data_IF_835358970076
#
_entry.id   IF_835358970076
#
_cell.length_a   1.000
_cell.length_b   1.000
_cell.length_c   1.000
_cell.angle_alpha   90.00
_cell.angle_beta   90.00
_cell.angle_gamma   90.00
#
_symmetry.space_group_name_H-M   'P 1'
#
loop_
_entity.id
_entity.type
_entity.pdbx_description
1 polymer ?
#
# COMPACT_ATOMS: atom_id res chain seq x y z
N UNK A 1 -13.90 -10.59 -20.10
CA UNK A 1 -13.31 -9.63 -19.11
C UNK A 1 -14.41 -10.05 -17.83
N UNK A 2 -13.02 -10.24 -16.49
CA UNK A 2 -13.97 -10.46 -15.47
C UNK A 2 -14.48 -9.50 -14.79
N UNK A 3 -16.14 -9.17 -14.84
CA UNK A 3 -17.10 -8.97 -14.23
C UNK A 3 -17.08 -9.31 -12.94
N UNK A 4 -17.18 -8.22 -12.00
CA UNK A 4 -17.54 -8.40 -10.70
C UNK A 4 -18.67 -8.91 -10.09
N UNK A 5 -18.63 -9.98 -9.53
CA UNK A 5 -20.68 -10.84 -8.68
C UNK A 5 -20.83 -9.93 -7.56
N UNK A 6 -21.89 -9.33 -7.66
CA UNK A 6 -22.72 -8.36 -6.59
C UNK A 6 -23.06 -9.37 -5.62
N UNK A 7 -23.27 -10.20 -5.78
CA UNK A 7 -23.58 -11.26 -4.49
C UNK A 7 -23.22 -11.67 -3.50
N UNK A 8 -21.70 -11.25 -3.87
CA UNK A 8 -20.72 -11.72 -3.20
C UNK A 8 -20.33 -10.42 -2.56
N UNK A 9 -20.54 -9.28 -2.78
CA UNK A 9 -20.11 -8.09 -1.90
C UNK A 9 -20.93 -7.96 -0.79
N UNK A 10 -20.14 -8.03 0.18
CA UNK A 10 -20.63 -8.38 1.78
C UNK A 10 -20.08 -6.92 2.78
N UNK A 11 -20.15 -6.95 4.14
CA UNK A 11 -20.22 -6.25 4.94
C UNK A 11 -19.03 -5.68 4.53
N UNK A 12 -18.57 -4.24 4.92
CA UNK A 12 -17.73 -3.25 5.55
C UNK A 12 -16.65 -3.64 6.42
N UNK A 13 -15.47 -4.08 6.00
CA UNK A 13 -14.39 -4.69 6.89
C UNK A 13 -13.67 -3.17 6.83
N UNK A 14 -13.10 -2.48 6.56
CA UNK A 14 -12.25 -1.00 6.99
C UNK A 14 -12.61 0.00 5.92
N UNK A 15 -12.12 0.97 6.01
CA UNK A 15 -12.31 1.63 5.54
C UNK A 15 -10.72 2.88 5.77
N UNK A 16 -10.66 2.88 4.15
CA UNK A 16 -8.81 3.65 4.45
C UNK A 16 -8.56 4.76 3.84
N UNK A 17 -7.36 4.77 3.41
CA UNK A 17 -7.75 6.39 3.12
C UNK A 17 -7.92 6.68 1.18
N UNK A 18 -7.40 5.50 0.54
CA UNK A 18 -7.55 5.48 -0.94
C UNK A 18 -8.37 4.49 -1.36
N UNK A 19 -9.10 3.03 -0.06
CA UNK A 19 -9.99 2.14 -0.50
C UNK A 19 -11.01 1.99 0.62
N UNK A 20 -12.26 1.92 0.42
CA UNK A 20 -13.18 1.46 0.84
C UNK A 20 -13.03 -0.44 0.74
N UNK A 21 -12.67 -0.99 1.81
CA UNK A 21 -12.44 -2.47 2.10
C UNK A 21 -13.90 -3.37 2.61
N UNK A 22 -14.63 -4.33 1.73
CA UNK A 22 -15.43 -5.32 2.02
C UNK A 22 -15.16 -6.68 1.96
N UNK A 23 -15.77 -7.34 2.37
CA UNK A 23 -15.84 -8.67 2.35
C UNK A 23 -16.45 -9.09 0.71
N UNK A 24 -15.61 -10.27 0.25
CA UNK A 24 -15.75 -10.37 -1.25
C UNK A 24 -15.86 -11.83 -0.94
N UNK A 25 -17.13 -12.67 -0.85
CA UNK A 25 -17.52 -14.00 -0.82
C UNK A 25 -16.81 -14.60 0.69
N UNK A 26 -16.57 -16.22 1.02
CA UNK A 26 -15.90 -16.29 2.19
C UNK A 26 -14.54 -15.90 2.28
N UNK A 27 -13.62 -15.95 1.28
CA UNK A 27 -11.94 -16.10 1.50
C UNK A 27 -11.46 -14.91 0.79
N UNK A 28 -12.10 -13.98 0.38
CA UNK A 28 -11.59 -12.74 -0.31
C UNK A 28 -12.13 -11.12 0.25
N UNK A 29 -11.73 -10.37 -0.23
CA UNK A 29 -11.73 -9.10 0.15
C UNK A 29 -11.68 -8.07 -1.47
N UNK A 30 -13.08 -7.57 -1.46
CA UNK A 30 -12.78 -6.24 -2.75
C UNK A 30 -12.55 -4.63 -1.80
N UNK A 31 -11.50 -3.99 -2.67
CA UNK A 31 -11.45 -2.90 -2.54
C UNK A 31 -11.47 -2.09 -3.66
N UNK A 32 -12.55 -0.71 -3.15
CA UNK A 32 -13.02 0.04 -4.51
C UNK A 32 -12.66 1.34 -4.13
N UNK A 33 -12.24 2.24 -4.83
CA UNK A 33 -11.58 3.43 -4.63
C UNK A 33 -12.64 4.60 -3.95
N UNK A 34 -11.93 5.34 -2.78
CA UNK A 34 -12.75 6.29 -2.24
C UNK A 34 -11.64 7.41 -1.91
N UNK A 35 -10.51 7.62 -2.21
CA UNK A 35 -9.76 8.24 -1.64
C UNK A 35 -9.66 9.63 -2.65
N UNK A 36 -9.19 10.75 -2.52
CA UNK A 36 -8.69 12.05 -3.45
C UNK A 36 -8.51 11.92 -4.30
N UNK A 37 -7.42 11.18 -4.71
CA UNK A 37 -7.05 10.88 -5.89
C UNK A 37 -8.47 10.72 -6.74
N UNK A 38 -8.84 9.49 -6.37
CA UNK A 38 -9.96 8.31 -7.59
C UNK A 38 -11.13 10.56 -7.47
N UNK A 39 -11.66 10.55 -6.38
CA UNK A 39 -12.32 11.69 -6.42
C UNK A 39 -11.86 13.13 -7.40
N UNK A 40 -10.41 13.58 -7.73
CA UNK A 40 -9.86 14.76 -8.01
C UNK A 40 -9.00 14.16 -9.40
N UNK A 41 -8.79 13.03 -9.55
CA UNK A 41 -7.81 12.83 -10.29
C UNK A 41 -7.95 11.49 -11.01
N UNK A 42 -9.69 11.01 -10.89
CA UNK A 42 -10.24 9.74 -11.18
C UNK A 42 -9.49 9.42 -12.67
N UNK A 43 -9.62 9.31 -13.90
CA UNK A 43 -8.79 9.29 -15.46
C UNK A 43 -7.09 8.67 -14.95
N UNK A 44 -6.70 9.90 -14.14
CA UNK A 44 -5.39 9.75 -14.01
C UNK A 44 -5.16 8.40 -13.01
N UNK A 45 -5.86 8.26 -11.73
CA UNK A 45 -6.18 7.17 -10.83
C UNK A 45 -6.18 6.11 -11.40
N UNK A 46 -6.89 5.54 -12.07
CA UNK A 46 -7.12 4.59 -12.64
C UNK A 46 -5.93 3.94 -13.74
N UNK A 47 -5.90 4.90 -14.34
CA UNK A 47 -4.59 4.72 -15.44
C UNK A 47 -3.32 4.52 -14.76
N UNK A 48 -3.10 5.12 -13.58
CA UNK A 48 -2.25 4.09 -12.27
C UNK A 48 -1.68 2.98 -11.84
N UNK A 49 -3.41 2.71 -11.19
CA UNK A 49 -3.24 1.50 -10.21
C UNK A 49 -2.85 0.42 -11.33
N UNK A 50 -3.12 0.18 -12.32
CA UNK A 50 -2.66 -1.09 -13.37
C UNK A 50 -0.98 -0.94 -13.17
N UNK A 51 -0.59 -0.24 -13.98
CA UNK A 51 0.87 0.49 -13.63
C UNK A 51 1.51 0.56 -12.82
N UNK A 52 1.35 0.70 -11.66
CA UNK A 52 1.68 0.83 -10.14
C UNK A 52 1.46 -0.52 -9.77
N UNK A 53 0.92 -1.32 -9.62
CA UNK A 53 0.59 -2.75 -9.32
C UNK A 53 1.19 -3.83 -10.01
N UNK A 54 1.39 -3.33 -11.70
CA UNK A 54 2.61 -3.88 -12.21
C UNK A 54 4.33 -3.57 -11.91
N UNK A 55 4.34 -2.59 -11.52
CA UNK A 55 5.63 -1.79 -10.79
C UNK A 55 5.58 -2.31 -9.47
N UNK A 56 5.26 -2.24 -8.40
CA UNK A 56 5.33 -2.63 -7.14
C UNK A 56 5.44 -4.52 -7.30
N UNK A 57 4.91 -5.13 -8.19
CA UNK A 57 4.95 -6.22 -7.98
C UNK A 57 6.53 -6.94 -8.89
N UNK A 58 7.19 -5.95 -9.78
CA UNK A 58 8.41 -6.24 -10.28
C UNK A 58 9.55 -5.69 -9.15
N UNK A 59 9.26 -4.88 -7.98
CA UNK A 59 10.31 -4.80 -6.97
C UNK A 59 9.73 -5.56 -5.52
N UNK A 60 8.91 -6.18 -5.48
CA UNK A 60 8.55 -6.51 -3.72
C UNK A 60 7.79 -7.57 -4.41
N UNK A 61 7.83 -8.67 -5.68
CA UNK A 61 6.86 -9.61 -5.42
C UNK A 61 6.74 -10.55 -4.44
N UNK A 62 7.94 -11.17 -4.15
CA UNK A 62 7.63 -11.81 -2.64
C UNK A 62 6.57 -11.73 -1.76
N UNK A 63 7.05 -10.50 -1.08
CA UNK A 63 6.22 -9.60 -0.08
C UNK A 63 4.58 -9.41 -0.26
N UNK A 64 4.34 -8.74 -1.62
CA UNK A 64 2.95 -8.68 -2.07
C UNK A 64 1.92 -10.11 -1.71
N UNK A 65 0.88 -9.29 -1.43
CA UNK A 65 -0.57 -10.07 -1.68
C UNK A 65 -0.77 -10.22 -3.14
N UNK A 66 -0.51 -10.96 -3.90
CA UNK A 66 -1.31 -11.61 -5.17
C UNK A 66 -2.96 -11.01 -5.10
N UNK A 67 -2.75 -9.88 -6.29
CA UNK A 67 -4.56 -8.99 -6.02
C UNK A 67 -4.61 -9.76 -7.96
N UNK A 68 -6.26 -9.34 -8.02
CA UNK A 68 -6.99 -9.34 -9.36
C UNK A 68 -7.12 -7.89 -9.32
N UNK A 69 -6.94 -7.79 -10.82
CA UNK A 69 -8.09 -5.68 -10.57
C UNK A 69 -8.37 -5.83 -12.11
N UNK A 70 -9.89 -5.28 -11.53
CA UNK A 70 -10.95 -5.30 -12.55
C UNK A 70 -10.83 -4.14 -13.18
N UNK A 71 -10.80 -3.43 -14.10
CA UNK A 71 -10.97 -1.87 -14.69
C UNK A 71 -12.79 -1.98 -14.95
N UNK A 72 -13.17 -0.38 -15.26
CA UNK A 72 -14.36 -0.37 -15.63
C UNK A 72 -14.08 1.21 -16.04
N UNK A 73 -15.14 1.67 -16.98
CA UNK A 73 -14.57 3.12 -17.78
C UNK A 73 -14.28 4.49 -16.80
N UNK A 74 -14.71 4.55 -15.34
CA UNK A 74 -14.86 5.31 -14.74
C UNK A 74 -13.97 4.92 -12.91
N UNK A 75 -13.91 3.77 -12.97
CA UNK A 75 -13.56 2.66 -11.82
C UNK A 75 -12.98 1.71 -11.89
N UNK A 76 -11.91 1.35 -10.46
CA UNK A 76 -11.73 -0.15 -10.48
C UNK A 76 -11.91 -0.84 -9.00
N UNK A 77 -11.74 -1.93 -9.10
CA UNK A 77 -11.69 -3.05 -8.27
C UNK A 77 -11.22 -3.19 -7.78
N UNK A 78 -10.19 -3.87 -6.89
CA UNK A 78 -8.72 -4.54 -6.54
C UNK A 78 -9.40 -6.36 -5.54
N UNK A 79 -9.31 -7.06 -6.02
CA UNK A 79 -9.89 -8.54 -5.55
C UNK A 79 -8.45 -9.13 -4.61
N UNK A 80 -8.32 -9.54 -3.37
CA UNK A 80 -7.26 -10.00 -3.06
C UNK A 80 -8.13 -11.31 -1.59
N UNK A 81 -7.54 -12.08 -1.67
CA UNK A 81 -7.04 -12.93 -0.43
C UNK A 81 -7.24 -12.44 0.77
N UNK A 82 -8.78 -12.77 1.02
CA UNK A 82 -8.50 -12.08 3.13
C UNK A 82 -7.32 -13.13 3.60
N UNK A 83 -6.72 -12.24 4.50
CA UNK A 83 -5.90 -12.59 5.43
C UNK A 83 -5.89 -11.77 6.78
N UNK A 84 -5.71 -13.02 8.02
CA UNK A 84 -5.85 -12.73 9.35
C UNK A 84 -4.37 -11.94 9.24
N UNK A 85 -3.83 -10.98 9.17
CA UNK A 85 -2.56 -10.98 9.97
C UNK A 85 -1.92 -10.34 11.18
N UNK A 86 -1.00 -10.10 11.70
CA UNK A 86 -0.79 -9.21 12.69
C UNK A 86 0.43 -7.99 12.36
N UNK A 87 -0.21 -6.68 12.71
CA UNK A 87 1.10 -5.60 12.60
C UNK A 87 2.49 -5.76 12.67
N UNK A 88 2.84 -5.40 11.55
CA UNK A 88 4.56 -5.37 12.09
C UNK A 88 4.75 -4.14 13.21
N UNK A 89 5.83 -5.10 14.21
CA UNK A 89 5.97 -3.80 14.96
C UNK A 89 7.80 -3.61 15.22
N UNK A 90 8.29 -2.75 15.85
CA UNK A 90 9.32 -2.56 15.70
C UNK A 90 10.22 -3.75 16.63
N UNK A 91 9.62 -4.07 17.47
CA UNK A 91 10.55 -5.38 18.40
C UNK A 91 10.36 -6.84 17.58
N UNK A 92 9.23 -7.03 16.89
CA UNK A 92 9.49 -7.79 15.90
C UNK A 92 10.69 -8.25 15.11
N UNK A 93 11.17 -6.35 14.90
CA UNK A 93 12.31 -6.70 13.68
C UNK A 93 13.58 -6.87 14.81
N UNK A 94 13.50 -6.33 15.93
CA UNK A 94 14.73 -6.40 17.04
C UNK A 94 14.59 -8.58 17.37
N UNK A 95 13.69 -8.53 17.70
CA UNK A 95 13.45 -10.19 17.92
C UNK A 95 13.94 -11.33 16.73
N UNK A 96 13.22 -11.08 15.15
CA UNK A 96 12.94 -12.35 14.77
C UNK A 96 14.12 -11.60 13.17
N UNK A 97 15.56 -12.63 13.06
CA UNK A 97 16.29 -11.94 12.33
C UNK A 97 15.78 -11.88 10.77
N UNK A 98 14.89 -13.00 10.47
CA UNK A 98 13.94 -13.30 9.46
C UNK A 98 13.29 -12.21 8.97
N UNK A 99 12.07 -11.80 10.03
CA UNK A 99 11.22 -10.19 9.50
C UNK A 99 12.39 -9.40 9.21
N UNK A 100 13.33 -9.34 10.02
CA UNK A 100 14.32 -7.91 9.60
C UNK A 100 14.72 -8.27 8.43
N UNK A 101 15.34 -8.70 8.18
CA UNK A 101 15.83 -9.31 7.17
C UNK A 101 15.09 -9.03 5.52
N UNK A 102 13.64 -9.21 5.50
CA UNK A 102 12.57 -9.12 4.65
C UNK A 102 12.57 -7.65 4.74
N UNK A 103 12.42 -6.92 6.15
CA UNK A 103 12.16 -5.56 6.05
C UNK A 103 13.05 -5.14 5.48
N UNK A 104 14.55 -5.05 5.99
CA UNK A 104 15.91 -4.29 5.08
C UNK A 104 15.98 -4.45 3.68
N UNK A 105 14.74 -5.48 2.78
CA UNK A 105 14.66 -5.86 1.62
C UNK A 105 14.24 -5.22 1.52
N UNK A 106 12.40 -4.96 1.77
CA UNK A 106 11.60 -4.22 1.10
C UNK A 106 12.87 -2.42 1.18
N UNK A 107 13.04 -2.31 2.50
CA UNK A 107 13.48 -0.76 2.35
C UNK A 107 14.85 -0.38 1.00
N UNK A 108 15.42 -1.35 0.79
CA UNK A 108 16.52 -1.30 -0.28
C UNK A 108 15.36 -1.64 -1.51
N UNK A 109 15.01 -2.46 -1.94
CA UNK A 109 13.94 -2.40 -3.00
C UNK A 109 13.15 -1.03 -3.30
N UNK A 110 12.59 -0.09 -1.84
CA UNK A 110 11.71 1.10 -2.34
C UNK A 110 12.97 2.29 -2.32
N UNK A 111 14.40 2.07 -2.30
CA UNK A 111 15.37 3.07 -2.42
C UNK A 111 15.43 2.83 -4.02
N UNK A 112 15.46 2.06 -4.33
CA UNK A 112 15.78 1.58 -5.90
C UNK A 112 14.89 1.69 -6.69
N UNK A 113 13.35 1.55 -6.15
CA UNK A 113 11.72 1.99 -6.69
C UNK A 113 12.03 3.91 -6.91
N UNK A 114 12.40 4.33 -6.16
CA UNK A 114 12.89 5.89 -5.82
C UNK A 114 13.81 6.44 -7.18
N UNK A 115 14.97 5.71 -7.14
CA UNK A 115 15.84 6.16 -7.92
C UNK A 115 15.73 5.75 -9.13
N UNK A 116 14.65 4.89 -9.78
CA UNK A 116 14.54 4.47 -10.37
C UNK A 116 13.51 5.18 -11.40
N UNK A 117 12.20 4.93 -10.39
CA UNK A 117 10.99 5.45 -10.88
C UNK A 117 10.44 6.62 -11.00
N UNK A 118 11.03 7.39 -10.07
CA UNK A 118 10.97 8.42 -8.83
C UNK A 118 9.68 8.19 -7.93
N UNK A 119 8.99 7.28 -7.84
CA UNK A 119 7.93 7.11 -6.71
C UNK A 119 8.38 6.13 -5.15
N UNK A 120 7.53 6.26 -4.70
CA UNK A 120 8.13 5.84 -3.38
C UNK A 120 7.08 4.84 -3.29
N UNK A 121 6.66 3.32 -2.25
CA UNK A 121 5.95 2.35 -1.83
C UNK A 121 5.83 3.53 -0.55
N UNK A 122 4.38 3.28 -0.40
CA UNK A 122 3.54 3.73 0.91
C UNK A 122 3.50 2.88 1.90
N UNK A 123 4.67 2.92 3.16
CA UNK A 123 4.48 2.17 4.35
C UNK A 123 3.23 1.82 4.89
N UNK A 124 3.54 3.45 5.28
CA UNK A 124 2.06 3.77 6.52
C UNK A 124 0.72 3.58 6.50
N UNK A 125 0.25 3.72 4.84
CA UNK A 125 -1.34 3.66 4.60
C UNK A 125 -1.45 5.79 4.54
N UNK A 126 -2.84 5.69 3.78
CA UNK A 126 -3.06 7.40 3.80
C UNK A 126 -3.41 7.66 5.59
N UNK A 127 -4.19 6.91 6.38
CA UNK A 127 -4.50 6.87 7.83
C UNK A 127 -3.59 6.44 8.23
N UNK A 128 -2.52 6.08 8.02
CA UNK A 128 -1.47 5.80 9.15
C UNK A 128 -0.53 7.01 9.53
N UNK A 129 -0.72 7.86 8.33
CA UNK A 129 -0.03 9.53 8.19
C UNK A 129 -0.78 10.11 9.34
N UNK A 130 -1.47 10.79 9.44
CA UNK A 130 -2.47 11.11 10.24
C UNK A 130 -2.58 10.98 11.61
N UNK A 131 -1.72 9.65 12.12
CA UNK A 131 -1.61 9.43 13.88
C UNK A 131 -0.52 10.43 14.21
N UNK A 132 -0.51 11.07 15.13
CA UNK A 132 0.40 11.97 15.73
C UNK A 132 1.85 11.38 16.13
N UNK A 133 1.57 10.09 16.67
CA UNK A 133 2.46 8.85 17.27
C UNK A 133 2.26 7.68 16.28
N UNK A 134 2.21 7.30 14.91
CA UNK A 134 2.05 6.22 14.00
C UNK A 134 3.86 5.99 14.34
N UNK A 135 3.85 5.02 15.20
CA UNK A 135 4.95 3.56 15.24
C UNK A 135 4.19 2.66 14.15
N UNK A 136 3.39 2.38 13.35
CA UNK A 136 3.23 1.94 12.55
C UNK A 136 3.53 1.65 11.11
N UNK A 137 4.13 0.95 10.49
CA UNK A 137 4.04 0.42 9.01
C UNK A 137 2.83 0.02 8.61
N UNK A 138 1.73 0.39 8.58
CA UNK A 138 0.13 -0.55 8.42
C UNK A 138 -0.24 -0.89 7.53
N UNK A 139 0.61 -0.59 6.04
CA UNK A 139 0.86 -1.61 5.26
C UNK A 139 1.54 -2.74 5.12
N UNK A 140 2.50 -2.93 6.41
CA UNK A 140 3.33 -4.10 6.40
C UNK A 140 2.61 -4.96 7.78
N UNK A 141 2.72 -6.30 6.97
CA UNK A 141 2.22 -6.88 8.50
C UNK A 141 2.92 -8.56 7.97
N UNK A 142 2.31 -9.04 9.53
CA UNK A 142 3.46 -10.37 10.11
C UNK A 142 1.72 -11.43 9.09
N UNK A 143 2.16 -12.27 8.48
CA UNK A 143 1.58 -13.31 8.49
C UNK A 143 1.80 -14.74 7.89
N UNK A 144 1.85 -15.72 8.94
CA UNK A 144 2.63 -17.29 8.96
C UNK A 144 4.45 -16.87 8.69
N UNK A 145 4.62 -16.24 9.54
CA UNK A 145 5.85 -15.56 10.11
C UNK A 145 6.56 -15.39 8.63
N UNK A 146 6.36 -14.47 8.09
CA UNK A 146 6.28 -13.94 6.51
C UNK A 146 6.00 -12.44 6.79
N UNK A 147 6.54 -11.52 6.51
CA UNK A 147 6.48 -10.12 6.06
C UNK A 147 5.75 -10.13 4.56
N UNK A 148 4.52 -9.53 4.88
CA UNK A 148 3.72 -9.09 3.69
C UNK A 148 3.18 -7.58 3.76
N UNK A 149 2.90 -7.66 2.49
CA UNK A 149 2.39 -5.92 1.96
C UNK A 149 1.59 -6.37 1.06
N UNK A 150 0.12 -5.30 2.54
CA UNK A 150 -1.13 -5.84 2.17
C UNK A 150 -1.69 -4.96 1.18
N UNK A 151 -0.98 -3.69 0.83
CA UNK A 151 -1.30 -2.47 -0.48
C UNK A 151 -0.04 -2.02 -1.45
N UNK A 152 -0.18 -1.99 -2.23
CA UNK A 152 0.62 -1.14 -3.32
C UNK A 152 0.89 0.32 -3.41
N UNK A 153 -0.19 0.78 -2.54
CA UNK A 153 -0.10 2.21 -2.91
C UNK A 153 1.06 3.27 -3.28
N UNK A 154 1.17 4.12 -4.63
CA UNK A 154 2.36 4.25 -4.61
C UNK A 154 2.36 5.67 -4.87
N UNK A 155 3.21 6.47 -3.44
CA UNK A 155 3.78 7.93 -3.34
C UNK A 155 4.41 8.17 -5.19
N UNK A 156 3.64 8.85 -6.04
CA UNK A 156 3.94 9.80 -6.89
C UNK A 156 5.22 11.00 -6.67
N UNK A 157 6.44 10.89 -7.10
CA UNK A 157 6.93 12.21 -6.21
C UNK A 157 7.42 13.16 -7.44
N UNK A 158 6.77 13.03 -8.21
CA UNK A 158 6.37 14.23 -9.26
C UNK A 158 5.44 15.07 -9.56
N UNK A 159 5.23 16.64 -9.79
CA UNK A 159 4.33 17.11 -9.90
C UNK A 159 3.57 17.22 -11.29
N UNK A 160 4.12 17.13 -12.03
CA UNK A 160 3.94 16.33 -13.84
C UNK A 160 2.52 16.07 -13.79
N UNK A 161 2.09 15.31 -13.11
CA UNK A 161 1.42 14.05 -12.94
C UNK A 161 0.63 14.03 -12.18
N UNK A 162 0.44 15.17 -10.80
CA UNK A 162 -0.51 15.00 -9.81
C UNK A 162 -1.01 16.65 -9.59
N UNK A 163 -2.49 16.72 -8.99
CA UNK A 163 -3.13 17.74 -8.65
C UNK A 163 -1.94 18.63 -7.79
N UNK A 164 -2.15 20.03 -7.89
CA UNK A 164 -0.91 20.43 -6.83
C UNK A 164 -1.21 20.24 -5.30
N UNK A 165 -2.17 20.04 -4.96
CA UNK A 165 -2.67 19.67 -3.05
C UNK A 165 -2.28 18.22 -3.28
N UNK A 166 -3.00 17.11 -3.91
CA UNK A 166 -2.23 16.06 -3.90
C UNK A 166 -0.29 15.79 -4.03
N UNK A 167 -0.49 16.85 -4.76
CA UNK A 167 1.28 16.63 -4.77
C UNK A 167 2.11 17.17 -3.48
N UNK A 168 1.24 18.16 -2.85
CA UNK A 168 1.86 18.56 -1.64
C UNK A 168 1.39 17.45 -0.29
N UNK A 169 0.66 17.05 -0.25
CA UNK A 169 0.39 15.81 0.57
C UNK A 169 1.48 14.90 0.36
N UNK A 170 1.80 14.46 -0.95
CA UNK A 170 2.52 12.75 -0.82
C UNK A 170 3.79 13.35 -0.74
N UNK A 171 4.63 14.86 -0.98
CA UNK A 171 5.81 15.23 -0.34
C UNK A 171 5.71 14.93 1.24
N UNK A 172 4.44 15.91 1.77
CA UNK A 172 4.87 15.39 2.68
C UNK A 172 4.83 14.19 3.93
N UNK A 173 4.06 13.49 2.97
CA UNK A 173 3.65 12.16 3.20
C UNK A 173 5.30 11.24 3.07
N UNK A 174 5.66 11.30 2.06
CA UNK A 174 7.35 10.88 1.61
C UNK A 174 7.81 11.62 2.65
N UNK A 175 8.34 12.70 3.19
CA UNK A 175 9.11 13.39 4.45
C UNK A 175 9.08 12.61 5.95
N UNK A 176 7.76 12.48 5.99
CA UNK A 176 7.09 11.68 7.24
C UNK A 176 7.74 10.67 7.42
N UNK A 177 7.27 9.71 6.30
CA UNK A 177 7.82 8.44 5.99
C UNK A 177 9.58 8.08 6.33
N UNK A 178 10.21 8.75 5.51
CA UNK A 178 11.85 8.52 5.36
C UNK A 178 12.18 9.01 6.70
N UNK A 179 11.69 9.97 7.51
CA UNK A 179 12.21 10.23 9.09
C UNK A 179 12.15 9.03 10.11
N UNK A 180 11.06 8.53 9.47
CA UNK A 180 10.56 7.99 10.66
C UNK A 180 11.21 6.29 10.17
N UNK A 181 11.38 5.96 8.75
CA UNK A 181 12.28 4.90 8.57
C UNK A 181 13.42 4.19 8.85
N UNK A 182 14.29 5.85 8.67
CA UNK A 182 15.72 6.50 9.62
C UNK A 182 15.71 6.17 10.94
N UNK A 183 14.81 6.26 11.80
CA UNK A 183 14.54 5.87 13.02
C UNK A 183 14.82 4.55 13.12
N UNK A 184 13.59 4.06 12.63
CA UNK A 184 13.35 2.51 12.85
C UNK A 184 14.80 1.48 12.62
N UNK A 185 15.43 2.29 11.22
CA UNK A 185 16.86 1.74 10.31
C UNK A 185 17.48 1.66 11.77
N UNK A 186 17.82 2.77 12.68
CA UNK A 186 19.07 3.32 13.56
C UNK A 186 18.60 1.98 14.74
N UNK A 187 17.45 1.88 15.34
CA UNK A 187 16.95 1.01 16.40
C UNK A 187 17.25 -0.42 16.16
N UNK A 188 17.43 -0.62 15.03
CA UNK A 188 17.22 -2.05 14.42
C UNK A 188 18.82 -2.76 14.32
N UNK A 189 19.41 -1.43 13.26
CA UNK A 189 21.19 -1.95 13.21
C UNK A 189 21.60 -1.66 14.14
#
# INVERSE_FOLDING_TARGET
MNKINPEKIGRVLSVGGEHLIRQYGQFYVIKTPVGIRHTLQRQTNIAWVARDYATVRRYFGKFMLLSEIIFSADSYAIIQKKINPRPLTIDALKTNPKIKEDFLRICRNNKKLIERENVSWDFYGAMGLLRPRARLLSNLVIESNQLKMIDFGIMHLEKQSQYWLIYLITRWAYNRQNRFLKKVLKEII
#
